data_IF_448997511709
#
_entry.id   IF_448997511709
#
_cell.length_a   1.000
_cell.length_b   1.000
_cell.length_c   1.000
_cell.angle_alpha   90.00
_cell.angle_beta   90.00
_cell.angle_gamma   90.00
#
_symmetry.space_group_name_H-M   'P 1'
#
loop_
_entity.id
_entity.type
_entity.pdbx_description
1 polymer ?
#
# COMPACT_ATOMS: atom_id res chain seq x y z
N UNK A 1 11.95 7.19 15.12
CA UNK A 1 12.01 6.89 13.92
C UNK A 1 12.27 8.10 12.92
N UNK A 2 13.60 7.93 12.27
CA UNK A 2 13.90 8.99 10.86
C UNK A 2 13.11 8.35 9.80
N UNK A 3 13.16 6.66 9.50
CA UNK A 3 12.86 6.82 8.22
C UNK A 3 11.82 5.55 8.20
N UNK A 4 11.19 5.20 7.12
CA UNK A 4 9.80 4.04 7.36
C UNK A 4 9.95 3.79 5.80
N UNK A 5 10.50 2.56 5.40
CA UNK A 5 10.22 2.36 4.10
C UNK A 5 8.35 1.25 4.09
N UNK A 6 7.76 1.34 3.38
CA UNK A 6 6.43 1.13 3.12
C UNK A 6 6.29 0.20 1.96
N UNK A 7 5.30 -0.99 2.10
CA UNK A 7 4.64 -1.35 0.92
C UNK A 7 3.63 -2.09 1.52
N UNK A 8 2.41 -1.95 0.39
CA UNK A 8 1.01 -2.16 0.64
C UNK A 8 0.87 -3.18 -0.39
N UNK A 9 -0.41 -3.94 -0.02
CA UNK A 9 -1.34 -5.02 -1.05
C UNK A 9 -2.79 -4.38 -0.44
N UNK A 10 -3.38 -4.20 -1.55
CA UNK A 10 -4.79 -3.72 -1.53
C UNK A 10 -6.08 -4.75 -2.76
N UNK A 11 -7.08 -4.34 -2.02
CA UNK A 11 -7.87 -4.66 -2.97
C UNK A 11 -9.00 -3.62 -3.48
N UNK A 12 -9.68 -3.55 -4.90
CA UNK A 12 -10.90 -2.35 -4.99
C UNK A 12 -11.86 -3.76 -6.02
N UNK A 13 -13.01 -2.95 -6.08
CA UNK A 13 -13.78 -3.65 -7.04
C UNK A 13 -13.54 -2.70 -8.50
N UNK A 14 -12.59 -1.44 -8.38
CA UNK A 14 -12.89 -0.53 -9.51
C UNK A 14 -11.09 -1.17 -10.13
N UNK A 15 -11.21 -1.14 -11.63
CA UNK A 15 -9.71 -0.95 -11.96
C UNK A 15 -8.43 -0.06 -12.25
N UNK A 16 -7.65 -0.34 -11.35
CA UNK A 16 -6.42 0.91 -11.01
C UNK A 16 -5.93 1.51 -12.35
N UNK A 17 -5.63 0.39 -13.40
CA UNK A 17 -5.39 1.42 -14.53
C UNK A 17 -6.29 2.30 -15.89
N UNK A 18 -7.91 1.71 -15.08
CA UNK A 18 -8.80 2.80 -15.84
C UNK A 18 -8.78 3.70 -15.15
N UNK A 19 -8.75 3.96 -13.99
CA UNK A 19 -9.26 4.96 -13.07
C UNK A 19 -8.41 6.08 -12.17
N UNK A 20 -6.51 5.30 -12.25
CA UNK A 20 -6.25 5.82 -11.09
C UNK A 20 -5.99 5.75 -9.86
N UNK A 21 -5.41 5.99 -9.40
CA UNK A 21 -4.71 5.55 -7.88
C UNK A 21 -6.23 6.41 -6.71
N UNK A 22 -7.51 7.34 -6.89
CA UNK A 22 -7.82 8.18 -6.43
C UNK A 22 -9.23 7.98 -6.08
N UNK A 23 -9.44 7.36 -7.35
CA UNK A 23 -11.07 6.54 -7.66
C UNK A 23 -10.74 4.79 -7.05
N UNK A 24 -9.70 4.31 -7.47
CA UNK A 24 -9.54 3.62 -6.44
C UNK A 24 -9.68 2.85 -5.49
N UNK A 25 -9.18 4.20 -4.43
CA UNK A 25 -9.19 3.67 -2.92
C UNK A 25 -10.15 4.58 -2.55
N UNK A 26 -11.31 5.47 -3.36
CA UNK A 26 -12.19 5.75 -3.40
C UNK A 26 -13.55 4.79 -2.60
N UNK A 27 -13.11 3.49 -3.41
CA UNK A 27 -14.58 2.81 -3.79
C UNK A 27 -15.13 2.63 -2.45
N UNK A 28 -16.62 2.14 -2.05
CA UNK A 28 -16.29 1.44 -0.74
C UNK A 28 -15.89 0.26 -0.56
N UNK A 29 -15.66 -0.62 -1.48
CA UNK A 29 -14.98 -1.67 -0.83
C UNK A 29 -13.58 -1.69 -1.34
N UNK A 30 -12.98 -0.50 -0.92
CA UNK A 30 -11.59 -0.45 -1.50
C UNK A 30 -10.93 -1.12 0.33
N UNK A 31 -9.87 -1.56 0.30
CA UNK A 31 -9.16 -2.25 1.47
C UNK A 31 -7.76 -2.42 0.95
N UNK A 32 -7.29 -2.27 2.33
CA UNK A 32 -5.32 -2.45 2.19
C UNK A 32 -5.15 -3.98 2.73
N UNK A 33 -4.82 -5.08 2.64
CA UNK A 33 -4.71 -6.46 2.79
C UNK A 33 -3.64 -6.47 3.48
N UNK A 34 -2.64 -6.00 3.25
CA UNK A 34 -1.67 -6.44 3.84
C UNK A 34 -0.65 -4.93 4.22
N UNK A 35 0.11 -5.19 5.44
CA UNK A 35 0.68 -3.73 5.09
C UNK A 35 2.32 -4.41 5.70
N UNK A 36 3.51 -4.04 4.72
CA UNK A 36 4.68 -4.01 4.87
C UNK A 36 5.30 -3.13 5.16
N UNK A 37 6.28 -2.92 6.31
CA UNK A 37 7.00 -2.37 6.45
C UNK A 37 8.91 -2.41 7.13
N UNK A 38 9.41 -1.50 7.04
CA UNK A 38 10.81 -1.59 7.75
C UNK A 38 11.11 -0.17 8.00
N UNK A 39 11.56 0.09 9.28
CA UNK A 39 11.49 0.99 10.28
C UNK A 39 12.95 1.48 10.25
N UNK A 40 13.31 2.48 10.16
CA UNK A 40 15.00 2.83 10.03
C UNK A 40 16.40 1.61 9.39
N UNK A 41 15.72 0.87 8.64
CA UNK A 41 16.17 -0.21 7.53
C UNK A 41 16.39 -1.11 8.38
N UNK A 42 15.61 -1.55 9.22
CA UNK A 42 15.35 -2.88 10.29
C UNK A 42 14.57 -3.95 9.70
N UNK A 43 14.99 -5.28 9.78
CA UNK A 43 14.16 -6.43 9.13
C UNK A 43 12.70 -6.03 9.07
N UNK A 44 11.94 -6.48 7.67
CA UNK A 44 10.59 -6.15 7.38
C UNK A 44 9.76 -6.91 8.49
N UNK A 45 8.37 -5.84 8.66
CA UNK A 45 7.21 -6.69 9.30
C UNK A 45 6.64 -6.44 8.57
N UNK A 46 5.48 -7.46 8.69
CA UNK A 46 4.12 -7.80 7.30
C UNK A 46 2.96 -7.29 8.80
N UNK A 47 1.77 -6.71 8.37
CA UNK A 47 0.95 -6.58 9.40
C UNK A 47 -0.18 -7.36 8.51
N UNK A 48 -1.05 -8.41 8.34
CA UNK A 48 -2.29 -8.68 7.94
C UNK A 48 -3.46 -8.33 8.50
N UNK A 49 -3.74 -6.92 7.78
CA UNK A 49 -4.71 -6.14 7.94
C UNK A 49 -6.35 -6.63 7.38
N UNK A 50 -6.59 -7.57 6.51
CA UNK A 50 -7.28 -8.38 6.29
C UNK A 50 -7.73 -9.45 6.69
N UNK A 51 -7.06 -10.29 7.68
CA UNK A 51 -7.29 -11.00 9.10
C UNK A 51 -7.46 -10.35 10.27
N UNK A 52 -7.73 -9.04 10.49
CA UNK A 52 -8.18 -8.05 11.73
C UNK A 52 -6.87 -7.88 12.54
N UNK A 53 -5.40 -7.88 12.21
CA UNK A 53 -4.74 -7.58 12.67
C UNK A 53 -4.60 -5.95 12.24
N UNK A 54 -3.92 -4.79 13.60
CA UNK A 54 -3.97 -3.33 13.39
C UNK A 54 -2.25 -2.83 12.61
N UNK A 55 -2.37 -1.75 12.64
CA UNK A 55 -1.35 -0.94 13.04
C UNK A 55 -0.52 -0.48 14.40
N UNK A 56 0.83 -0.76 14.50
CA UNK A 56 0.92 -0.61 15.70
C UNK A 56 1.08 1.19 16.32
N UNK A 57 0.37 2.06 17.27
CA UNK A 57 0.43 3.21 17.41
C UNK A 57 1.59 3.86 16.85
N UNK A 58 2.45 3.19 17.18
CA UNK A 58 3.84 4.27 16.35
C UNK A 58 4.00 4.14 14.83
N UNK A 59 3.10 3.56 14.37
CA UNK A 59 3.57 3.27 13.28
C UNK A 59 2.31 4.59 12.41
N UNK A 60 1.43 4.20 13.17
CA UNK A 60 0.31 5.89 12.38
C UNK A 60 0.73 7.03 13.04
N UNK A 61 1.71 7.19 14.17
CA UNK A 61 2.97 8.35 14.46
C UNK A 61 3.33 9.05 13.25
N UNK A 62 4.00 7.89 13.07
CA UNK A 62 5.22 7.62 11.97
C UNK A 62 4.53 8.56 10.50
N UNK A 63 3.56 7.65 10.39
CA UNK A 63 2.59 8.00 8.74
C UNK A 63 2.03 9.96 9.11
N UNK A 64 2.07 10.16 9.74
CA UNK A 64 1.56 11.85 10.05
C UNK A 64 2.39 12.47 10.78
N UNK A 65 3.74 12.03 10.97
CA UNK A 65 4.73 12.55 11.08
C UNK A 65 5.69 13.06 9.87
N UNK A 66 5.42 14.73 9.54
CA UNK A 66 6.62 15.22 8.70
C UNK A 66 7.66 15.15 9.13
N UNK A 67 8.37 14.89 10.32
CA UNK A 67 9.66 14.87 10.56
C UNK A 67 10.20 13.22 10.09
N UNK A 68 9.18 12.32 9.92
CA UNK A 68 9.70 11.06 9.46
C UNK A 68 9.50 10.90 8.32
N UNK A 69 10.98 10.28 7.45
CA UNK A 69 10.93 10.15 6.00
C UNK A 69 10.41 9.10 5.35
N UNK A 70 9.06 8.91 4.85
CA UNK A 70 8.30 7.56 3.83
C UNK A 70 9.09 7.10 2.77
N UNK A 71 9.44 5.92 2.35
CA UNK A 71 9.74 5.71 1.18
C UNK A 71 8.74 4.75 0.96
N UNK A 72 8.68 4.86 -0.72
CA UNK A 72 7.82 3.75 -1.50
C UNK A 72 8.58 3.17 -2.83
N UNK A 73 8.23 2.70 -3.05
CA UNK A 73 8.33 2.61 -4.74
C UNK A 73 7.32 2.64 -5.57
N UNK A 74 6.94 3.92 -6.28
CA UNK A 74 5.40 4.47 -6.75
C UNK A 74 4.45 5.27 -5.34
N UNK A 75 5.41 6.01 -4.60
CA UNK A 75 5.28 6.75 -3.24
C UNK A 75 3.40 7.78 -3.17
N UNK A 76 3.07 7.53 -3.92
CA UNK A 76 2.01 8.46 -4.86
C UNK A 76 0.60 7.39 -3.85
N UNK A 77 0.84 5.99 -5.15
CA UNK A 77 -0.33 5.21 -4.86
C UNK A 77 -0.14 4.61 -2.81
N UNK A 78 0.98 4.57 -2.08
CA UNK A 78 0.70 4.55 -1.05
C UNK A 78 0.33 5.42 -0.36
N UNK A 79 0.75 6.05 -0.24
CA UNK A 79 0.19 7.79 0.37
C UNK A 79 -1.39 7.71 0.26
N UNK A 80 -1.72 7.87 -0.92
CA UNK A 80 -3.23 8.26 -1.34
C UNK A 80 -4.49 6.67 -0.47
N UNK A 81 -3.74 5.69 -0.74
CA UNK A 81 -4.47 4.33 -0.01
C UNK A 81 -4.14 4.40 1.58
N UNK A 82 -3.31 4.81 1.94
CA UNK A 82 -3.02 5.18 3.66
C UNK A 82 -3.99 6.68 3.97
N UNK A 83 -4.00 7.21 3.07
CA UNK A 83 -4.80 8.21 3.70
C UNK A 83 -6.32 8.48 3.75
N UNK A 84 -6.69 7.02 3.09
CA UNK A 84 -8.01 6.85 2.94
C UNK A 84 -8.33 5.71 4.42
N UNK A 85 -7.13 5.00 4.36
CA UNK A 85 -7.40 3.76 5.73
C UNK A 85 -7.31 4.76 7.18
N UNK A 86 -6.36 5.56 7.26
CA UNK A 86 -6.14 6.35 8.39
C UNK A 86 -7.62 7.30 8.85
N UNK A 87 -8.16 7.85 7.71
CA UNK A 87 -9.58 8.49 7.65
C UNK A 87 -10.63 7.84 8.28
N UNK A 88 -10.67 6.46 7.87
CA UNK A 88 -11.62 5.10 7.99
C UNK A 88 -11.18 5.21 9.42
N UNK A 89 -10.44 5.25 9.88
CA UNK A 89 -9.81 4.82 11.55
C UNK A 89 -10.17 6.13 12.45
N UNK A 90 -10.22 7.63 11.77
CA UNK A 90 -10.52 8.91 12.21
C UNK A 90 -9.47 9.21 13.12
N UNK A 91 -8.13 8.87 11.66
CA UNK A 91 -6.93 9.60 12.17
C UNK A 91 -6.75 10.99 11.23
N UNK A 92 -6.35 12.00 12.27
CA UNK A 92 -6.14 13.34 11.38
C UNK A 92 -4.63 13.41 10.94
N UNK A 93 -4.79 13.55 9.52
CA UNK A 93 -3.27 13.11 8.09
C UNK A 93 -2.51 14.74 8.50
N UNK A 94 -3.21 16.14 8.40
CA UNK A 94 -2.66 16.85 9.16
C UNK A 94 -3.21 18.22 10.59
N UNK A 95 -2.84 17.18 11.90
CA UNK A 95 -3.28 18.20 12.96
C UNK A 95 -3.18 19.70 12.38
N UNK A 96 -2.20 20.49 12.22
CA UNK A 96 -1.82 21.56 12.06
C UNK A 96 -3.35 21.86 11.49
N UNK A 97 -2.99 21.17 10.45
CA UNK A 97 -4.33 21.92 9.19
C UNK A 97 -6.01 22.02 9.92
N UNK A 98 -5.86 20.98 10.21
CA UNK A 98 -7.11 20.37 11.22
C UNK A 98 -7.94 20.68 12.23
N UNK A 99 -6.94 21.70 12.96
CA UNK A 99 -6.95 22.41 14.52
C UNK A 99 -7.07 23.95 14.01
N UNK A 100 -6.44 24.32 12.48
CA UNK A 100 -6.96 25.38 12.24
C UNK A 100 -8.16 26.12 12.23
N UNK A 101 -8.23 27.36 13.05
CA UNK A 101 -9.82 28.08 12.91
C UNK A 101 -10.60 28.08 11.78
N UNK A 102 -9.48 28.67 10.49
CA UNK A 102 -10.09 28.27 9.51
C UNK A 102 -10.73 27.27 8.60
N UNK A 103 -10.14 26.53 8.45
CA UNK A 103 -10.14 24.66 8.47
C UNK A 103 -11.70 24.63 8.09
N UNK A 104 -12.23 24.40 6.73
CA UNK A 104 -14.22 23.99 7.25
C UNK A 104 -14.01 22.77 7.02
N UNK A 105 -12.99 21.29 6.55
CA UNK A 105 -12.87 20.57 6.56
C UNK A 105 -11.56 19.41 7.19
N UNK A 106 -11.23 18.02 7.73
CA UNK A 106 -9.68 17.53 7.94
C UNK A 106 -8.84 17.60 6.25
N UNK A 107 -8.26 17.55 6.32
CA UNK A 107 -6.98 17.03 5.13
C UNK A 107 -7.32 15.86 4.96
N UNK A 108 -7.31 15.76 3.46
CA UNK A 108 -8.04 14.68 2.39
C UNK A 108 -6.79 13.67 2.36
N UNK A 109 -5.45 14.28 2.66
CA UNK A 109 -4.45 13.38 2.13
C UNK A 109 -3.16 13.61 3.06
N UNK A 110 -2.60 12.68 3.72
CA UNK A 110 -1.06 13.04 3.79
C UNK A 110 0.00 14.03 3.46
N UNK A 111 0.46 14.98 3.94
CA UNK A 111 1.29 15.36 3.54
C UNK A 111 2.33 14.77 2.80
N UNK A 112 2.66 15.50 1.10
CA UNK A 112 3.64 14.58 0.72
C UNK A 112 4.86 15.35 0.57
N UNK A 113 5.40 16.38 1.62
CA UNK A 113 6.58 16.78 1.96
C UNK A 113 7.51 15.51 2.42
N UNK A 114 7.13 14.88 3.12
CA UNK A 114 8.02 13.83 4.11
C UNK A 114 8.19 12.44 3.12
N UNK A 115 7.79 12.64 2.00
CA UNK A 115 7.25 11.02 0.89
C UNK A 115 8.47 11.18 0.34
N UNK A 116 9.48 10.10 -0.19
CA UNK A 116 10.31 9.81 -1.10
C UNK A 116 9.65 8.30 -1.97
N UNK A 117 9.98 8.91 -3.26
CA UNK A 117 9.51 7.62 -4.29
C UNK A 117 11.23 7.34 -5.36
N UNK A 118 10.92 6.52 -4.58
CA UNK A 118 11.98 5.30 -5.37
C UNK A 118 12.19 5.12 -7.00
N UNK A 119 10.23 4.99 -7.31
CA UNK A 119 10.72 4.93 -8.63
C UNK A 119 11.10 6.64 -9.55
N UNK A 120 10.66 7.43 -8.73
CA UNK A 120 10.83 8.81 -9.24
C UNK A 120 12.33 8.68 -9.19
N UNK A 121 13.14 8.42 -8.10
CA UNK A 121 14.58 8.38 -8.38
C UNK A 121 15.21 7.13 -9.66
N UNK A 122 14.62 6.10 -9.91
CA UNK A 122 14.63 5.35 -11.19
C UNK A 122 14.54 5.99 -12.14
N UNK A 123 13.72 6.42 -12.47
CA UNK A 123 13.94 7.83 -13.29
C UNK A 123 14.60 8.64 -14.06
N UNK A 124 14.80 9.22 -12.59
CA UNK A 124 15.84 10.59 -12.34
C UNK A 124 16.82 9.92 -12.96
N UNK A 125 17.36 8.84 -13.11
CA UNK A 125 19.03 7.77 -13.59
C UNK A 125 18.97 7.29 -14.61
N UNK A 126 17.87 7.84 -14.83
CA UNK A 126 17.30 6.26 -16.56
C UNK A 126 16.89 5.47 -16.49
N UNK A 127 17.19 4.69 -15.38
CA UNK A 127 16.41 3.32 -14.87
C UNK A 127 15.31 2.90 -15.50
N UNK A 128 15.28 1.70 -15.30
CA UNK A 128 13.49 1.20 -15.20
C UNK A 128 12.37 1.54 -14.82
N UNK A 129 11.02 1.56 -15.26
CA UNK A 129 10.21 2.78 -14.01
C UNK A 129 9.41 1.10 -13.39
N UNK A 130 9.50 -0.06 -14.16
CA UNK A 130 9.43 -1.01 -12.47
C UNK A 130 10.32 -1.69 -11.88
N UNK A 131 10.11 -1.61 -10.58
CA UNK A 131 10.50 -2.71 -9.62
C UNK A 131 11.79 -3.66 -9.63
N UNK A 132 10.48 -4.57 -10.49
CA UNK A 132 11.49 -5.42 -11.65
C UNK A 132 12.93 -4.96 -12.49
N UNK A 133 12.43 -4.20 -13.11
CA UNK A 133 13.38 -3.63 -14.07
C UNK A 133 14.79 -2.88 -13.26
N UNK A 134 14.68 -2.58 -12.42
CA UNK A 134 15.24 -1.35 -11.53
C UNK A 134 16.39 -2.39 -11.05
N UNK A 135 15.79 -3.58 -10.08
CA UNK A 135 16.35 -4.66 -9.92
C UNK A 135 17.14 -5.68 -10.68
N UNK A 136 16.58 -6.09 -11.99
CA UNK A 136 17.61 -6.56 -12.40
C UNK A 136 18.76 -5.39 -13.00
N UNK A 137 18.56 -4.27 -13.04
CA UNK A 137 20.03 -3.66 -13.55
C UNK A 137 20.87 -3.33 -12.50
N UNK A 138 20.51 -3.73 -11.39
CA UNK A 138 20.56 -2.99 -10.24
C UNK A 138 21.44 -4.30 -9.64
N UNK A 139 21.52 -5.31 -10.29
CA UNK A 139 22.18 -7.14 -9.93
C UNK A 139 21.12 -7.00 -8.47
N UNK A 140 20.39 -7.13 -8.35
CA UNK A 140 19.45 -7.61 -7.30
C UNK A 140 18.90 -8.70 -6.74
N UNK A 141 19.65 -9.80 -5.81
CA UNK A 141 19.06 -11.07 -5.26
C UNK A 141 18.14 -11.75 -5.60
N UNK A 142 16.84 -10.84 -5.13
CA UNK A 142 15.28 -10.42 -4.84
C UNK A 142 14.83 -10.06 -6.63
N UNK A 143 14.41 -11.01 -7.39
CA UNK A 143 13.74 -10.53 -8.27
C UNK A 143 12.99 -11.00 -7.93
N UNK A 144 11.01 -9.95 -8.59
CA UNK A 144 10.24 -10.03 -8.49
C UNK A 144 9.45 -11.68 -9.01
N UNK A 145 9.70 -12.73 -7.75
CA UNK A 145 8.71 -13.50 -8.27
C UNK A 145 7.25 -13.63 -9.23
N UNK A 146 7.45 -14.63 -10.34
CA UNK A 146 6.30 -14.79 -11.26
C UNK A 146 4.63 -15.46 -10.23
N UNK A 147 5.53 -15.44 -9.54
CA UNK A 147 4.63 -16.12 -8.44
C UNK A 147 3.92 -14.82 -7.60
N UNK A 148 4.82 -14.38 -7.10
CA UNK A 148 3.86 -12.90 -6.38
C UNK A 148 2.82 -12.10 -7.29
N UNK A 149 2.96 -12.18 -8.88
CA UNK A 149 2.10 -11.72 -10.03
C UNK A 149 0.58 -12.25 -9.58
N UNK A 150 1.23 -13.54 -9.75
CA UNK A 150 -0.45 -14.70 -9.55
C UNK A 150 -1.25 -14.09 -8.29
N UNK A 151 -0.66 -13.82 -7.10
CA UNK A 151 -1.09 -14.01 -5.53
C UNK A 151 -1.77 -12.61 -5.55
N UNK A 152 -0.80 -11.53 -6.33
CA UNK A 152 -1.50 -10.11 -5.72
C UNK A 152 -2.44 -10.06 -7.21
N UNK A 153 -2.84 -10.56 -8.29
CA UNK A 153 -3.84 -10.63 -8.84
C UNK A 153 -5.14 -11.71 -8.41
N UNK A 154 -5.02 -12.92 -8.11
CA UNK A 154 -5.44 -13.61 -6.65
C UNK A 154 -6.25 -12.87 -5.93
N UNK A 155 -5.85 -12.31 -5.21
CA UNK A 155 -6.45 -11.31 -4.00
C UNK A 155 -6.62 -10.18 -4.06
N UNK A 156 -5.66 -9.12 -4.81
CA UNK A 156 -6.25 -7.89 -4.89
C UNK A 156 -6.89 -7.48 -5.91
N UNK A 157 -7.24 -8.77 -6.84
CA UNK A 157 -8.51 -7.76 -8.47
C UNK A 157 -9.52 -8.82 -7.96
N UNK A 158 -10.69 -8.49 -8.29
CA UNK A 158 -12.17 -8.85 -8.45
C UNK A 158 -11.78 -10.22 -9.75
N UNK A 159 -12.39 -11.42 -9.22
CA UNK A 159 -12.16 -12.57 -9.70
C UNK A 159 -13.89 -12.81 -10.88
N UNK A 160 -13.61 -12.82 -11.69
CA UNK A 160 -14.84 -13.80 -12.75
C UNK A 160 -15.88 -14.62 -12.11
N UNK A 161 -17.46 -14.97 -11.90
CA UNK A 161 -18.04 -15.54 -11.38
C UNK A 161 -17.70 -16.88 -11.97
N UNK A 162 -17.59 -18.15 -11.70
CA UNK A 162 -17.54 -19.35 -12.52
C UNK A 162 -18.18 -20.49 -11.06
N UNK A 163 -18.02 -21.67 -11.49
CA UNK A 163 -18.77 -22.84 -11.49
C UNK A 163 -17.75 -23.57 -10.54
N UNK A 164 -16.78 -23.52 -10.78
CA UNK A 164 -15.58 -24.11 -9.87
C UNK A 164 -14.93 -23.09 -8.52
N UNK A 165 -15.45 -21.41 -8.59
CA UNK A 165 -15.34 -20.63 -7.61
C UNK A 165 -16.74 -20.29 -6.79
N UNK A 166 -17.58 -21.16 -7.07
CA UNK A 166 -19.04 -21.06 -6.40
C UNK A 166 -19.50 -19.24 -6.98
N UNK A 167 -19.47 -19.28 -8.02
CA UNK A 167 -20.44 -17.79 -8.39
C UNK A 167 -19.26 -16.48 -7.59
N UNK A 168 -18.21 -16.50 -7.06
CA UNK A 168 -17.92 -15.91 -6.05
C UNK A 168 -16.78 -14.60 -7.16
N UNK A 169 -16.85 -13.21 -6.63
CA UNK A 169 -16.64 -12.36 -7.62
C UNK A 169 -15.27 -11.56 -6.83
N UNK A 170 -14.85 -12.39 -5.49
CA UNK A 170 -13.33 -11.71 -4.80
C UNK A 170 -13.25 -13.01 -3.85
N UNK A 171 -11.56 -13.08 -4.28
CA UNK A 171 -11.18 -13.88 -2.96
C UNK A 171 -10.73 -13.20 -1.67
N UNK A 172 -11.12 -13.97 -0.61
CA UNK A 172 -10.74 -13.37 0.56
C UNK A 172 -9.58 -14.71 0.79
N UNK A 173 -8.47 -14.32 2.04
CA UNK A 173 -7.62 -15.25 2.55
C UNK A 173 -8.36 -16.86 2.89
N UNK A 174 -9.36 -16.64 3.24
CA UNK A 174 -10.16 -18.24 3.35
C UNK A 174 -10.17 -19.19 2.49
N UNK A 175 -10.54 -18.45 1.05
CA UNK A 175 -10.43 -19.13 -0.32
C UNK A 175 -9.44 -20.15 -0.40
N UNK A 176 -8.25 -19.35 0.17
CA UNK A 176 -6.67 -20.06 -0.43
C UNK A 176 -5.88 -19.96 0.32
N UNK A 177 -5.77 -20.51 1.89
CA UNK A 177 -5.31 -19.80 3.22
C UNK A 177 -3.60 -20.19 2.80
N UNK A 178 -3.05 -21.18 1.96
CA UNK A 178 -1.60 -21.68 1.37
C UNK A 178 -1.32 -20.12 0.78
N UNK A 179 -2.03 -19.64 -0.35
CA UNK A 179 -1.68 -18.85 -1.29
C UNK A 179 -1.44 -17.67 -0.60
N UNK A 180 -2.14 -17.49 0.61
CA UNK A 180 -2.18 -16.08 1.74
C UNK A 180 -0.74 -16.09 2.17
N UNK A 181 -0.94 -17.45 3.03
CA UNK A 181 0.73 -16.97 3.21
C UNK A 181 1.95 -16.94 2.88
N UNK A 182 1.84 -17.22 1.23
CA UNK A 182 2.69 -17.16 0.29
C UNK A 182 2.70 -15.78 0.13
N UNK A 183 1.45 -15.29 -0.08
CA UNK A 183 1.03 -13.62 -0.14
C UNK A 183 1.42 -12.39 0.59
N UNK A 184 1.91 -13.31 2.03
CA UNK A 184 2.68 -12.46 3.20
C UNK A 184 4.07 -12.39 3.14
N UNK A 185 4.97 -13.41 2.22
CA UNK A 185 6.32 -13.60 1.70
C UNK A 185 6.50 -12.93 0.66
N UNK A 186 5.92 -11.96 -0.34
CA UNK A 186 5.99 -11.46 -1.46
C UNK A 186 6.87 -10.03 -1.56
#
# INVERSE_FOLDING_TARGET
>A
MQTLSIDIETYSDVNLSKCGVYKYAESPDFEILLFGYSADGSEVTVIDLAQGEHLPQKIIDALTDDTVIKWAFNANFERVCLSRYLRDLGVSLDPFHDNHPLSTECARFLNPESWRCSMVWAATMGLPLSLEGVGAVLGLEKQKLTEGKDLIKYFSVPCAPTKANGGRTRNHPFHAPDKWEAFKKI
#
